data_IF_360912798458
#
_entry.id   IF_360912798458
#
_cell.length_a   1.000
_cell.length_b   1.000
_cell.length_c   1.000
_cell.angle_alpha   90.00
_cell.angle_beta   90.00
_cell.angle_gamma   90.00
#
_symmetry.space_group_name_H-M   'P 1'
#
loop_
_entity.id
_entity.type
_entity.pdbx_description
1 polymer ?
#
# COMPACT_ATOMS: atom_id res chain seq x y z
N UNK A 1 14.77 -23.50 -27.46
CA UNK A 1 13.98 -23.52 -27.21
C UNK A 1 14.21 -23.83 -25.46
N UNK A 2 15.20 -22.46 -25.11
CA UNK A 2 16.66 -22.41 -23.60
C UNK A 2 14.98 -22.90 -22.66
N UNK A 3 15.12 -24.38 -21.84
CA UNK A 3 14.34 -25.19 -20.85
C UNK A 3 15.82 -24.46 -19.53
N UNK A 4 15.17 -23.34 -18.76
CA UNK A 4 16.09 -22.80 -18.05
C UNK A 4 15.53 -23.57 -16.61
N UNK A 5 16.47 -24.53 -16.48
CA UNK A 5 16.64 -25.95 -15.44
C UNK A 5 16.52 -25.25 -14.62
N UNK A 6 17.50 -23.90 -14.03
CA UNK A 6 18.05 -23.70 -12.76
C UNK A 6 16.97 -22.52 -12.52
N UNK A 7 16.02 -21.60 -13.27
CA UNK A 7 15.52 -21.01 -12.82
C UNK A 7 13.90 -20.98 -13.35
N UNK A 8 13.22 -20.88 -12.16
CA UNK A 8 11.28 -20.92 -12.42
C UNK A 8 10.60 -19.60 -12.68
N UNK A 9 10.73 -18.88 -13.76
CA UNK A 9 10.24 -17.67 -13.74
C UNK A 9 8.76 -17.57 -13.41
N UNK A 10 8.05 -18.72 -13.54
CA UNK A 10 6.84 -18.73 -13.15
C UNK A 10 6.39 -18.31 -11.52
N UNK A 11 7.65 -19.13 -10.96
CA UNK A 11 7.79 -18.84 -9.27
C UNK A 11 8.72 -17.38 -9.30
N UNK A 12 9.31 -16.89 -9.60
CA UNK A 12 9.60 -15.85 -10.23
C UNK A 12 8.44 -14.55 -10.06
N UNK A 13 7.67 -14.57 -11.15
CA UNK A 13 6.66 -13.40 -11.42
C UNK A 13 5.67 -14.24 -10.28
N UNK A 14 5.44 -15.26 -9.49
CA UNK A 14 4.15 -15.30 -8.13
C UNK A 14 5.15 -14.67 -7.33
N UNK A 15 6.09 -14.59 -7.70
CA UNK A 15 6.84 -14.10 -6.00
C UNK A 15 6.74 -12.52 -5.77
N UNK A 16 6.99 -11.91 -7.15
CA UNK A 16 6.93 -10.37 -7.72
C UNK A 16 5.35 -10.44 -7.36
N UNK A 17 4.59 -10.99 -7.62
CA UNK A 17 2.90 -10.08 -8.10
C UNK A 17 2.31 -10.40 -6.10
N UNK A 18 2.90 -11.76 -5.62
CA UNK A 18 3.21 -11.62 -4.26
C UNK A 18 3.40 -10.66 -3.55
N UNK A 19 4.39 -10.08 -3.19
CA UNK A 19 5.11 -8.88 -2.98
C UNK A 19 4.47 -7.53 -3.32
N UNK A 20 3.82 -7.15 -4.51
CA UNK A 20 2.93 -6.54 -4.64
C UNK A 20 1.86 -6.74 -3.63
N UNK A 21 0.98 -7.86 -3.85
CA UNK A 21 -0.35 -8.12 -3.13
C UNK A 21 0.10 -7.91 -1.49
N UNK A 22 1.11 -8.14 -1.03
CA UNK A 22 1.55 -8.23 0.57
C UNK A 22 1.32 -6.75 0.52
N UNK A 23 1.97 -5.43 0.21
CA UNK A 23 2.31 -4.54 0.59
C UNK A 23 0.77 -3.68 0.15
N UNK A 24 -0.02 -4.25 -0.72
CA UNK A 24 -1.83 -3.42 -0.72
C UNK A 24 -2.44 -4.23 0.39
N UNK A 25 -2.35 -5.60 0.69
CA UNK A 25 -2.86 -6.19 1.89
C UNK A 25 -2.15 -5.34 3.03
N UNK A 26 -1.06 -4.94 3.46
CA UNK A 26 -0.60 -4.13 4.38
C UNK A 26 -1.68 -2.96 4.47
N UNK A 27 -1.48 -2.31 3.16
CA UNK A 27 -2.04 -0.95 3.13
C UNK A 27 -3.62 -1.13 3.63
N UNK A 28 -4.26 -1.96 3.19
CA UNK A 28 -5.93 -2.08 3.58
C UNK A 28 -5.96 -2.49 4.70
N UNK A 29 -5.19 -3.03 5.34
CA UNK A 29 -5.03 -3.20 6.76
C UNK A 29 -4.60 -2.24 7.50
N UNK A 30 -3.42 -1.43 7.38
CA UNK A 30 -3.49 -0.08 8.17
C UNK A 30 -5.04 1.26 7.67
N UNK A 31 -4.87 1.01 7.00
CA UNK A 31 -6.76 1.98 6.60
C UNK A 31 -7.69 0.85 7.72
N UNK A 32 -8.06 -0.05 7.70
CA UNK A 32 -8.95 -0.86 8.34
C UNK A 32 -9.05 -0.44 9.94
N UNK A 33 -7.38 -0.47 10.76
CA UNK A 33 -7.43 -0.48 11.66
C UNK A 33 -7.41 0.87 12.58
N UNK A 34 -6.94 1.79 11.37
CA UNK A 34 -7.17 3.32 11.69
C UNK A 34 -8.70 3.65 11.67
N UNK A 35 -9.62 3.15 10.63
CA UNK A 35 -10.66 3.94 10.43
C UNK A 35 -10.60 4.92 9.78
N UNK A 36 -9.32 5.44 8.63
CA UNK A 36 -9.08 6.59 8.38
C UNK A 36 -9.01 6.20 6.99
N UNK A 37 -9.27 6.57 5.83
CA UNK A 37 -9.12 6.76 4.81
C UNK A 37 -7.51 6.89 3.84
N UNK A 38 -7.26 8.09 4.73
CA UNK A 38 -5.89 8.68 4.87
C UNK A 38 -5.36 8.21 5.81
N UNK A 39 -4.13 7.06 5.85
CA UNK A 39 -3.35 6.96 7.29
C UNK A 39 -1.74 7.73 7.08
N UNK A 40 -1.24 8.05 5.73
CA UNK A 40 -0.13 8.36 5.77
C UNK A 40 0.42 8.67 4.74
N UNK A 41 0.80 9.88 5.06
CA UNK A 41 1.28 11.08 3.85
C UNK A 41 2.15 11.00 2.62
N UNK A 42 2.32 9.77 2.42
CA UNK A 42 2.55 9.08 1.27
C UNK A 42 2.22 8.86 0.29
N UNK A 43 0.88 8.77 0.41
CA UNK A 43 -0.19 8.71 -1.06
C UNK A 43 -0.31 10.10 -1.06
N UNK A 44 0.49 11.18 -0.53
CA UNK A 44 0.04 12.67 -1.22
C UNK A 44 0.54 13.13 0.37
N UNK A 45 1.40 14.66 0.56
CA UNK A 45 1.17 15.12 1.51
C UNK A 45 0.14 16.46 1.69
N UNK A 46 -0.10 16.72 -0.02
CA UNK A 46 -1.36 17.91 0.11
C UNK A 46 -2.60 16.83 0.68
N UNK A 47 -2.84 15.20 0.88
CA UNK A 47 -4.08 15.03 1.31
C UNK A 47 -3.93 14.91 2.93
N UNK A 48 -2.89 14.54 3.34
CA UNK A 48 -2.34 14.65 4.23
C UNK A 48 -2.82 16.20 5.34
N UNK A 49 -2.21 17.27 4.92
CA UNK A 49 -2.18 18.74 5.18
C UNK A 49 -4.06 18.79 5.00
N UNK A 50 -4.30 18.37 3.88
CA UNK A 50 -6.35 18.83 4.15
C UNK A 50 -6.59 17.65 5.36
N UNK A 51 -6.72 16.54 5.53
CA UNK A 51 -6.90 16.18 6.17
C UNK A 51 -6.86 16.36 8.04
N UNK A 52 -5.66 16.67 8.38
CA UNK A 52 -5.26 18.18 9.60
C UNK A 52 -5.93 19.00 9.84
N UNK A 53 -5.71 19.93 8.59
CA UNK A 53 -6.47 21.05 8.60
C UNK A 53 -8.01 20.80 8.75
N UNK A 54 -9.08 19.78 7.81
CA UNK A 54 -10.28 19.69 8.17
C UNK A 54 -10.78 18.94 9.47
N UNK A 55 -9.70 18.41 10.10
CA UNK A 55 -10.17 17.50 11.71
C UNK A 55 -9.59 19.11 12.66
N UNK A 56 -8.94 19.81 12.04
CA UNK A 56 -8.43 21.26 12.98
C UNK A 56 -9.41 21.99 13.12
N UNK A 57 -10.77 22.09 12.00
CA UNK A 57 -11.71 23.16 11.65
C UNK A 57 -13.04 22.44 12.49
N UNK A 58 -12.69 20.86 12.67
CA UNK A 58 -14.04 20.26 13.74
C UNK A 58 -13.81 21.04 14.94
N UNK A 59 -12.67 20.90 15.00
CA UNK A 59 -12.42 20.64 16.65
C UNK A 59 -12.45 21.92 17.17
N UNK A 60 -12.30 23.36 16.81
CA UNK A 60 -13.19 24.12 16.89
C UNK A 60 -14.03 24.85 17.04
#
# INVERSE_FOLDING_TARGET
MSLRINSNVSALNTHRNMTATSNLQAKNLEKLSSGLNITRGVDGPARLQISEQLRAQTAG
#
